data_IF_275843574240
#
_entry.id   IF_275843574240
#
_cell.length_a   1.000
_cell.length_b   1.000
_cell.length_c   1.000
_cell.angle_alpha   90.00
_cell.angle_beta   90.00
_cell.angle_gamma   90.00
#
_symmetry.space_group_name_H-M   'P 1'
#
loop_
_entity.id
_entity.type
_entity.pdbx_description
1 polymer ?
#
# COMPACT_ATOMS: atom_id res chain seq x y z
N UNK A 1 80.14 -62.11 32.91
CA UNK A 1 80.63 -62.89 34.09
C UNK A 1 79.36 -63.12 34.94
N UNK A 2 78.43 -64.04 35.34
CA UNK A 2 76.89 -64.58 36.02
C UNK A 2 75.57 -63.23 35.48
N UNK A 3 74.34 -63.95 35.41
CA UNK A 3 73.99 -65.20 36.09
C UNK A 3 72.45 -65.35 34.87
N UNK A 4 72.11 -66.26 34.84
CA UNK A 4 71.03 -66.65 34.55
C UNK A 4 69.87 -66.87 35.42
N UNK A 5 68.83 -66.27 34.96
CA UNK A 5 67.28 -66.46 35.49
C UNK A 5 65.91 -67.01 34.63
N UNK A 6 65.61 -68.32 34.30
CA UNK A 6 63.95 -68.43 33.98
C UNK A 6 62.83 -68.32 34.73
N UNK A 7 62.26 -67.56 34.27
CA UNK A 7 60.81 -68.31 34.94
C UNK A 7 59.53 -67.99 34.09
N UNK A 8 58.54 -68.81 34.09
CA UNK A 8 57.22 -68.77 33.56
C UNK A 8 56.50 -68.88 34.84
N UNK A 9 55.20 -68.30 35.03
CA UNK A 9 53.77 -68.65 33.98
C UNK A 9 53.20 -67.22 34.26
N UNK A 10 52.16 -67.45 33.61
CA UNK A 10 50.72 -67.61 34.63
C UNK A 10 49.57 -66.83 33.02
N UNK A 11 48.81 -67.44 32.69
CA UNK A 11 47.90 -66.83 31.66
C UNK A 11 46.63 -66.45 32.74
N UNK A 12 45.82 -65.25 32.39
CA UNK A 12 44.97 -64.73 32.71
C UNK A 12 43.53 -64.16 31.79
N UNK A 13 42.72 -64.87 31.73
CA UNK A 13 41.77 -65.27 31.24
C UNK A 13 40.62 -63.12 30.99
N UNK A 14 40.58 -62.98 29.78
CA UNK A 14 39.89 -61.76 29.37
C UNK A 14 38.01 -62.20 29.42
N UNK A 15 38.12 -61.30 30.45
CA UNK A 15 36.13 -61.38 30.84
C UNK A 15 35.67 -60.54 30.07
N UNK A 16 34.85 -60.68 29.06
CA UNK A 16 33.88 -59.83 28.27
C UNK A 16 33.29 -58.92 28.68
N UNK A 17 33.57 -57.56 28.26
CA UNK A 17 33.04 -56.83 29.27
C UNK A 17 31.67 -56.81 28.16
N UNK A 18 30.41 -56.94 28.85
CA UNK A 18 29.07 -56.93 28.37
C UNK A 18 28.81 -55.12 27.77
N UNK A 19 28.85 -54.66 27.26
CA UNK A 19 28.34 -53.00 26.97
C UNK A 19 26.67 -52.81 27.21
N UNK A 20 26.60 -53.00 28.13
CA UNK A 20 24.73 -52.08 28.73
C UNK A 20 24.55 -51.12 28.13
N UNK A 21 23.79 -51.30 26.70
CA UNK A 21 23.09 -49.90 25.93
C UNK A 21 22.24 -49.28 26.71
N UNK A 22 22.32 -48.03 27.13
CA UNK A 22 20.76 -47.25 27.71
C UNK A 22 20.20 -46.81 26.57
N UNK A 23 19.09 -47.08 27.02
CA UNK A 23 18.19 -46.48 26.04
C UNK A 23 18.15 -44.97 25.82
N UNK A 24 18.66 -44.43 24.33
CA UNK A 24 18.36 -43.21 24.53
C UNK A 24 16.81 -42.49 24.62
N UNK A 25 16.54 -42.06 25.83
CA UNK A 25 15.04 -40.97 25.87
C UNK A 25 15.22 -40.09 24.51
N UNK A 26 14.29 -40.44 23.58
CA UNK A 26 14.09 -39.47 22.43
C UNK A 26 13.84 -38.01 23.26
N UNK A 27 14.47 -37.16 22.85
CA UNK A 27 14.09 -35.44 23.84
C UNK A 27 13.00 -35.07 22.38
N UNK A 28 11.85 -34.97 23.25
CA UNK A 28 10.62 -34.28 22.02
C UNK A 28 11.60 -33.25 21.24
N UNK A 29 10.83 -32.58 20.33
CA UNK A 29 11.09 -31.68 19.70
C UNK A 29 10.93 -30.50 20.41
N UNK A 30 12.02 -29.98 20.41
CA UNK A 30 12.15 -28.56 21.26
C UNK A 30 10.77 -27.56 20.33
N UNK A 31 9.60 -27.36 20.66
CA UNK A 31 8.65 -26.07 19.98
C UNK A 31 9.46 -25.18 19.92
N UNK A 32 9.99 -24.79 18.60
CA UNK A 32 10.48 -23.22 18.21
C UNK A 32 9.63 -22.57 18.34
N UNK A 33 10.29 -21.48 19.70
CA UNK A 33 9.51 -20.19 20.70
C UNK A 33 10.38 -19.05 19.41
N UNK A 34 10.05 -19.00 18.13
CA UNK A 34 10.05 -17.47 16.89
C UNK A 34 9.92 -16.71 18.12
N UNK A 35 10.13 -15.45 18.33
CA UNK A 35 9.43 -14.33 19.04
C UNK A 35 8.83 -14.11 18.50
N UNK A 36 7.59 -13.79 19.28
CA UNK A 36 6.56 -12.92 18.32
C UNK A 36 6.52 -11.30 18.26
N UNK A 37 6.76 -11.22 16.52
CA UNK A 37 7.30 -9.50 16.33
C UNK A 37 5.83 -9.15 16.78
N UNK A 38 6.40 -8.21 17.28
CA UNK A 38 5.24 -7.07 17.32
C UNK A 38 4.50 -6.15 15.55
N UNK A 39 3.45 -5.65 16.10
CA UNK A 39 3.20 -4.91 14.66
C UNK A 39 4.14 -4.11 14.57
N UNK A 40 4.84 -3.33 15.35
CA UNK A 40 5.81 -2.14 14.89
C UNK A 40 7.30 -2.30 13.89
N UNK A 41 7.64 -3.37 14.93
CA UNK A 41 8.89 -4.58 14.33
C UNK A 41 8.53 -4.90 12.63
N UNK A 42 7.28 -5.50 12.73
CA UNK A 42 6.75 -6.05 11.64
C UNK A 42 6.40 -4.87 10.34
N UNK A 43 5.87 -3.80 10.92
CA UNK A 43 6.14 -2.07 9.96
C UNK A 43 7.72 -2.18 9.16
N UNK A 44 8.60 -1.74 10.71
CA UNK A 44 9.96 -1.31 10.01
C UNK A 44 10.29 -2.20 9.14
N UNK A 45 10.58 -3.37 9.20
CA UNK A 45 10.99 -4.48 8.54
C UNK A 45 10.29 -4.56 7.24
N UNK A 46 9.33 -4.49 7.16
CA UNK A 46 8.64 -4.27 5.75
C UNK A 46 8.81 -3.12 4.75
N UNK A 47 9.39 -1.91 5.80
CA UNK A 47 9.76 -0.63 5.21
C UNK A 47 11.23 -0.84 4.87
N UNK A 48 11.71 -1.94 5.33
CA UNK A 48 12.84 -2.22 4.32
C UNK A 48 12.83 -3.25 3.60
N UNK A 49 12.43 -4.06 3.93
CA UNK A 49 12.19 -5.00 2.65
C UNK A 49 11.22 -5.31 1.94
N UNK A 50 10.61 -4.40 1.63
CA UNK A 50 8.91 -4.34 0.87
C UNK A 50 8.14 -2.63 0.83
N UNK A 51 9.45 -1.78 1.10
CA UNK A 51 9.38 -0.48 1.01
C UNK A 51 7.46 0.09 0.22
N UNK A 52 6.74 -0.15 -0.35
CA UNK A 52 6.00 0.26 -1.05
C UNK A 52 4.74 -0.78 -0.66
N UNK A 53 4.79 -1.91 0.01
CA UNK A 53 4.34 -2.56 0.50
C UNK A 53 3.79 -3.35 -0.57
N UNK A 54 4.31 -4.30 -1.77
CA UNK A 54 3.80 -4.44 -3.16
C UNK A 54 2.90 -5.83 -2.95
N UNK A 55 3.23 -6.41 -1.50
CA UNK A 55 2.67 -7.39 -1.17
C UNK A 55 1.10 -7.74 -0.62
N UNK A 56 0.67 -6.13 -0.17
CA UNK A 56 -0.51 -6.38 -0.01
C UNK A 56 -1.55 -6.56 -0.44
N UNK A 57 -1.71 -6.22 -1.62
CA UNK A 57 -2.50 -6.66 -2.76
C UNK A 57 -2.33 -7.94 -3.70
N UNK A 58 -1.50 -8.31 -3.77
CA UNK A 58 -1.05 -9.05 -4.29
C UNK A 58 -1.73 -10.59 -4.79
N UNK A 59 -2.27 -11.35 -3.79
CA UNK A 59 -3.46 -12.48 -3.78
C UNK A 59 -4.67 -11.77 -4.26
N UNK A 60 -5.48 -10.42 -4.09
CA UNK A 60 -6.88 -9.88 -4.33
C UNK A 60 -6.49 -9.86 -5.91
N UNK A 61 -5.20 -8.88 -6.23
CA UNK A 61 -5.12 -8.46 -7.79
C UNK A 61 -5.09 -9.72 -8.78
N UNK A 62 -4.49 -11.23 -8.49
CA UNK A 62 -4.50 -12.25 -8.67
C UNK A 62 -6.09 -12.90 -9.02
N UNK A 63 -7.15 -12.75 -7.85
CA UNK A 63 -8.07 -12.97 -7.60
C UNK A 63 -8.80 -12.02 -9.00
N UNK A 64 -8.55 -10.68 -9.18
CA UNK A 64 -9.36 -9.94 -10.20
C UNK A 64 -9.05 -10.23 -11.17
N UNK A 65 -7.89 -10.17 -11.62
CA UNK A 65 -7.20 -10.55 -12.77
C UNK A 65 -7.69 -11.54 -13.61
N UNK A 66 -8.20 -12.70 -13.13
CA UNK A 66 -8.82 -14.37 -13.46
C UNK A 66 -10.40 -14.25 -12.91
N UNK A 67 -11.27 -13.01 -12.39
CA UNK A 67 -12.55 -13.35 -12.00
C UNK A 67 -13.27 -13.00 -13.20
N UNK A 68 -14.51 -13.37 -13.69
CA UNK A 68 -15.56 -12.92 -14.45
C UNK A 68 -15.78 -11.66 -14.44
N UNK A 69 -15.83 -10.93 -13.01
CA UNK A 69 -16.06 -9.36 -13.11
C UNK A 69 -14.98 -8.66 -13.13
N UNK A 70 -14.55 -8.21 -14.15
CA UNK A 70 -13.16 -7.32 -14.60
C UNK A 70 -13.27 -5.92 -13.77
N UNK A 71 -12.29 -5.44 -13.31
CA UNK A 71 -12.09 -4.34 -12.49
C UNK A 71 -12.49 -3.79 -13.66
N UNK A 72 -13.44 -2.47 -13.34
CA UNK A 72 -13.74 -1.47 -14.68
C UNK A 72 -13.55 0.18 -13.69
N UNK A 73 -13.11 -0.13 -12.53
CA UNK A 73 -12.35 1.42 -11.55
C UNK A 73 -11.58 0.77 -10.57
N UNK A 74 -10.62 1.60 -10.75
CA UNK A 74 -9.29 1.51 -9.23
C UNK A 74 -9.38 2.38 -8.55
N UNK A 75 -9.94 2.85 -7.53
CA UNK A 75 -9.24 3.71 -6.14
C UNK A 75 -7.82 3.37 -6.02
N UNK A 76 -7.13 4.19 -6.38
CA UNK A 76 -5.60 4.64 -5.74
C UNK A 76 -5.92 5.05 -4.65
N UNK A 77 -5.03 5.00 -3.61
CA UNK A 77 -4.71 6.05 -2.36
C UNK A 77 -4.14 5.50 -1.18
N UNK A 78 -4.43 6.44 -0.06
CA UNK A 78 -3.64 5.82 1.03
C UNK A 78 -4.85 5.62 2.11
N UNK A 79 -4.77 6.00 3.37
CA UNK A 79 -5.41 5.68 4.47
C UNK A 79 -7.52 6.35 4.57
N UNK A 80 -7.39 7.40 3.78
CA UNK A 80 -8.44 7.39 3.25
C UNK A 80 -9.20 6.09 2.03
N UNK A 81 -8.39 6.13 1.31
CA UNK A 81 -9.09 5.45 0.10
C UNK A 81 -9.28 4.14 1.03
N UNK A 82 -8.30 3.78 1.64
CA UNK A 82 -8.69 2.46 2.74
C UNK A 82 -9.53 2.81 3.83
N UNK A 83 -9.88 3.58 4.59
CA UNK A 83 -10.98 3.74 5.29
C UNK A 83 -12.23 3.60 4.59
N UNK A 84 -12.29 4.17 3.18
CA UNK A 84 -13.37 4.58 2.72
C UNK A 84 -14.19 2.88 2.50
N UNK A 85 -13.04 1.79 2.17
CA UNK A 85 -13.31 0.79 1.88
C UNK A 85 -14.20 -0.31 3.18
N UNK A 86 -13.18 0.22 4.52
CA UNK A 86 -13.53 -0.04 5.65
C UNK A 86 -14.54 0.29 6.21
N UNK A 87 -14.89 1.70 5.93
CA UNK A 87 -16.52 2.38 7.23
C UNK A 87 -17.33 2.53 5.35
N UNK A 88 -17.61 2.02 4.39
CA UNK A 88 -18.33 2.09 3.59
C UNK A 88 -18.03 1.01 1.92
N UNK A 89 -18.30 -0.01 2.18
CA UNK A 89 -18.15 -0.94 1.82
C UNK A 89 -19.02 -1.35 0.93
N UNK A 90 -20.42 -0.61 1.07
CA UNK A 90 -21.21 -0.82 0.08
C UNK A 90 -20.74 0.22 -1.53
N UNK A 91 -20.43 1.45 -1.59
CA UNK A 91 -19.51 2.03 -2.54
C UNK A 91 -18.91 1.17 -3.19
N UNK A 92 -18.00 0.15 -2.74
CA UNK A 92 -17.41 -0.79 -3.52
C UNK A 92 -17.46 -2.10 -4.37
N UNK A 93 -18.91 -1.55 -5.44
CA UNK A 93 -19.20 -2.97 -6.05
C UNK A 93 -18.36 -3.35 -6.87
N UNK A 94 -19.05 -4.60 -7.09
CA UNK A 94 -17.87 -5.43 -8.54
C UNK A 94 -17.64 -4.87 -9.24
N UNK A 95 -16.65 -4.57 -10.20
CA UNK A 95 -16.17 -4.13 -10.74
C UNK A 95 -15.53 -2.64 -10.24
N UNK A 96 -15.62 -1.91 -9.27
CA UNK A 96 -14.63 -1.35 -8.12
C UNK A 96 -14.26 -1.70 -7.04
N UNK A 97 -12.71 -1.07 -7.29
CA UNK A 97 -11.95 -2.26 -6.47
C UNK A 97 -11.16 -0.94 -5.56
N UNK A 98 -11.08 -0.93 -4.39
CA UNK A 98 -9.97 -0.05 -3.52
C UNK A 98 -8.44 -0.52 -3.85
N UNK A 99 -7.54 0.20 -3.92
CA UNK A 99 -5.93 -0.01 -3.36
C UNK A 99 -5.39 0.97 -2.80
N UNK A 100 -6.13 0.85 -1.40
CA UNK A 100 -6.03 2.51 -0.64
C UNK A 100 -4.67 1.21 0.44
N UNK A 101 -3.63 2.13 0.85
CA UNK A 101 -2.74 1.77 1.54
C UNK A 101 -2.22 3.12 2.79
N UNK A 102 -2.20 2.38 3.93
CA UNK A 102 -2.68 3.41 5.19
C UNK A 102 -1.42 4.15 5.25
N UNK A 103 -1.44 5.51 5.44
CA UNK A 103 0.27 5.86 5.38
C UNK A 103 0.86 6.25 4.33
N UNK A 104 0.85 5.83 3.43
CA UNK A 104 1.59 5.60 1.94
C UNK A 104 1.35 7.53 1.22
N UNK A 105 2.74 7.71 0.81
CA UNK A 105 3.22 8.55 -0.11
C UNK A 105 2.70 8.50 -1.58
N UNK A 106 2.78 9.15 -2.05
CA UNK A 106 2.91 9.17 -4.08
C UNK A 106 3.93 8.17 -4.64
N UNK A 107 5.03 8.35 -3.44
CA UNK A 107 6.10 7.61 -4.08
C UNK A 107 5.99 6.16 -3.56
N UNK A 108 5.32 5.51 -2.79
CA UNK A 108 5.09 4.61 -2.44
C UNK A 108 3.67 3.98 -3.44
N UNK A 109 3.08 4.84 -3.79
CA UNK A 109 1.74 4.45 -4.80
C UNK A 109 2.00 4.23 -6.07
N UNK A 110 3.39 5.21 -6.83
CA UNK A 110 4.01 5.16 -7.72
C UNK A 110 4.78 3.74 -8.25
N UNK A 111 5.41 2.93 -7.11
CA UNK A 111 6.14 1.78 -7.21
C UNK A 111 5.04 0.42 -7.92
N UNK A 112 4.07 0.97 -6.59
CA UNK A 112 3.17 -0.03 -6.72
C UNK A 112 1.91 0.03 -8.10
N UNK A 113 2.14 1.01 -9.16
CA UNK A 113 1.20 1.61 -9.82
C UNK A 113 1.05 0.69 -11.21
N UNK A 114 2.20 -0.51 -11.23
CA UNK A 114 1.79 -1.11 -12.45
C UNK A 114 1.01 -2.63 -11.81
N UNK A 115 1.52 -2.76 -11.07
CA UNK A 115 0.62 -4.36 -10.28
C UNK A 115 -0.81 -4.01 -10.21
N UNK A 116 -1.21 -2.93 -8.84
CA UNK A 116 -2.24 -2.21 -8.58
C UNK A 116 -3.19 -1.67 -9.15
N UNK A 117 -2.58 -1.19 -10.65
CA UNK A 117 -3.67 -0.18 -11.59
C UNK A 117 -3.65 -0.95 -13.10
N UNK A 118 -2.35 -0.73 -13.46
CA UNK A 118 -2.24 -1.17 -15.01
C UNK A 118 -2.09 -2.89 -15.14
N UNK A 119 -1.54 -3.64 -14.24
CA UNK A 119 -2.05 -4.85 -14.44
C UNK A 119 -3.21 -5.43 -14.78
N UNK A 120 -3.99 -4.88 -13.96
CA UNK A 120 -5.77 -5.62 -13.21
C UNK A 120 -6.58 -4.21 -14.64
N UNK A 121 -5.82 -3.55 -15.73
CA UNK A 121 -6.72 -3.16 -16.87
C UNK A 121 -8.12 -2.23 -16.84
N UNK A 122 -8.02 -1.65 -15.93
CA UNK A 122 -9.48 -0.77 -15.68
C UNK A 122 -9.60 -0.12 -16.47
N UNK A 123 -11.43 0.27 -16.72
CA UNK A 123 -11.10 1.64 -17.69
C UNK A 123 -11.06 2.88 -17.13
N UNK A 124 -10.56 2.77 -15.73
CA UNK A 124 -10.57 4.17 -15.30
C UNK A 124 -9.93 4.03 -13.49
N UNK A 125 -8.77 4.71 -13.47
CA UNK A 125 -8.24 5.02 -12.26
C UNK A 125 -8.27 6.24 -11.51
N UNK A 126 -8.80 6.01 -10.69
CA UNK A 126 -9.00 7.29 -9.49
C UNK A 126 -7.93 7.40 -8.78
N UNK A 127 -6.56 8.25 -8.36
CA UNK A 127 -6.05 9.18 -7.65
C UNK A 127 -6.35 9.94 -6.47
N UNK A 128 -6.34 9.67 -5.40
CA UNK A 128 -6.19 10.49 -4.70
C UNK A 128 -5.31 9.96 -3.43
N UNK A 129 -4.22 11.42 -3.63
CA UNK A 129 -2.74 11.33 -3.00
C UNK A 129 -2.22 12.81 -2.43
N UNK A 130 -1.22 12.48 -1.53
CA UNK A 130 -0.80 13.86 -1.39
C UNK A 130 -0.54 14.39 0.53
N UNK A 131 -1.79 13.05 1.23
CA UNK A 131 -2.34 13.83 2.39
C UNK A 131 -0.42 13.68 3.09
N UNK A 132 -0.08 12.49 3.00
CA UNK A 132 1.07 11.67 3.68
C UNK A 132 2.45 12.37 3.09
N UNK A 133 2.49 12.69 1.63
CA UNK A 133 3.59 13.31 1.39
C UNK A 133 3.85 14.82 2.18
N UNK A 134 2.13 15.42 2.51
CA UNK A 134 2.39 16.50 3.21
C UNK A 134 3.15 16.21 4.71
N UNK A 135 2.72 15.28 4.93
CA UNK A 135 2.95 14.99 6.66
C UNK A 135 4.71 14.68 6.57
N UNK A 136 4.68 14.41 5.26
CA UNK A 136 6.48 13.95 5.28
C UNK A 136 6.66 12.59 5.79
N UNK A 137 5.30 11.68 5.75
CA UNK A 137 5.62 10.29 6.10
C UNK A 137 6.92 9.60 5.96
N UNK A 138 7.02 9.36 4.33
CA UNK A 138 8.28 8.95 3.83
C UNK A 138 9.68 10.35 3.80
N UNK A 139 9.65 10.74 4.82
CA UNK A 139 10.88 11.87 4.91
C UNK A 139 10.22 13.45 4.19
N UNK A 140 10.76 14.08 4.13
CA UNK A 140 10.92 15.67 2.93
C UNK A 140 10.43 15.57 2.09
N UNK A 141 9.57 16.03 1.11
CA UNK A 141 9.26 15.80 -0.12
C UNK A 141 8.40 17.58 -0.36
N UNK A 142 9.12 17.62 -1.55
CA UNK A 142 8.80 19.31 -2.15
C UNK A 142 7.26 19.19 -2.52
N UNK A 143 6.50 19.96 -3.31
CA UNK A 143 5.70 19.89 -3.76
C UNK A 143 6.22 19.54 -5.21
N UNK A 144 6.63 19.81 -6.17
CA UNK A 144 7.73 19.16 -7.33
C UNK A 144 7.53 17.61 -7.32
N UNK A 145 8.27 17.12 -6.14
CA UNK A 145 8.38 15.64 -6.27
C UNK A 145 6.74 15.33 -5.84
N UNK A 146 5.69 15.62 -5.35
CA UNK A 146 4.55 15.26 -5.25
C UNK A 146 3.62 15.33 -6.88
N UNK A 147 4.03 16.73 -7.47
CA UNK A 147 4.03 16.62 -9.01
C UNK A 147 4.42 15.52 -9.76
N UNK A 148 5.59 15.19 -9.61
CA UNK A 148 6.19 14.57 -10.40
C UNK A 148 5.82 12.84 -10.33
N UNK A 149 5.30 12.27 -8.94
CA UNK A 149 4.79 11.08 -9.02
C UNK A 149 3.20 11.23 -9.70
N UNK A 150 2.50 12.82 -9.33
CA UNK A 150 1.51 12.37 -10.03
C UNK A 150 1.66 12.39 -11.95
N UNK A 151 2.55 12.98 -12.27
CA UNK A 151 2.57 13.13 -13.67
C UNK A 151 3.00 11.93 -13.93
N UNK A 152 3.98 10.90 -13.72
CA UNK A 152 4.22 9.71 -13.34
C UNK A 152 3.62 8.70 -13.82
N UNK A 153 2.50 8.54 -12.49
CA UNK A 153 1.35 7.82 -13.04
C UNK A 153 0.25 8.07 -13.68
N UNK A 154 -0.04 10.06 -14.07
CA UNK A 154 -1.29 9.76 -14.87
C UNK A 154 -0.40 9.25 -16.40
N UNK A 155 1.04 9.71 -16.92
CA UNK A 155 1.24 8.98 -18.09
C UNK A 155 1.49 7.65 -18.31
N UNK A 156 1.61 6.64 -17.38
CA UNK A 156 1.89 5.19 -17.06
C UNK A 156 0.39 4.93 -17.38
N UNK A 157 -0.85 5.63 -16.69
CA UNK A 157 -2.11 4.84 -16.69
C UNK A 157 -2.23 5.62 -18.20
N UNK A 158 -2.74 7.09 -18.77
CA UNK A 158 -2.84 6.98 -20.17
C UNK A 158 -2.13 6.34 -21.39
N UNK A 159 -0.56 5.91 -21.35
CA UNK A 159 -0.25 4.94 -22.11
C UNK A 159 -0.70 3.77 -22.11
N UNK A 160 -1.42 3.23 -20.69
CA UNK A 160 -2.30 1.62 -21.38
C UNK A 160 -3.64 2.00 -21.29
N UNK A 161 -4.45 3.10 -22.26
CA UNK A 161 -5.54 3.49 -21.83
C UNK A 161 -6.68 3.53 -21.34
N UNK A 162 -5.47 3.72 -20.08
CA UNK A 162 -6.50 4.22 -18.47
C UNK A 162 -6.98 5.43 -18.71
N UNK A 163 -8.43 5.80 -18.32
CA UNK A 163 -8.52 7.22 -18.02
C UNK A 163 -8.43 7.36 -16.47
N UNK A 164 -8.33 8.42 -16.60
CA UNK A 164 -7.60 9.22 -15.53
C UNK A 164 -8.29 10.30 -14.39
N UNK A 165 -8.67 10.15 -13.21
CA UNK A 165 -9.61 10.93 -12.77
C UNK A 165 -8.11 11.70 -11.52
N UNK A 166 -7.83 12.87 -11.37
CA UNK A 166 -7.10 13.49 -10.51
C UNK A 166 -8.29 13.48 -8.64
N UNK A 167 -8.28 13.16 -8.31
CA UNK A 167 -8.85 13.38 -7.04
C UNK A 167 -8.37 14.92 -5.76
N UNK A 168 -8.60 16.04 -5.99
CA UNK A 168 -8.31 16.37 -4.73
C UNK A 168 -7.94 15.76 -3.83
N UNK A 169 -7.14 16.47 -2.67
CA UNK A 169 -6.82 16.14 -1.15
C UNK A 169 -7.80 16.84 -0.55
N UNK A 170 -8.62 16.21 0.41
CA UNK A 170 -9.87 16.26 1.09
C UNK A 170 -9.34 17.44 2.42
N UNK A 171 -9.49 18.43 2.61
CA UNK A 171 -9.23 19.64 3.50
C UNK A 171 -9.18 18.63 5.49
N UNK A 172 -8.03 19.51 5.23
CA UNK A 172 -7.49 19.31 6.64
C UNK A 172 -6.65 20.67 7.16
N UNK A 173 -6.65 20.92 8.42
CA UNK A 173 -6.18 22.14 8.96
C UNK A 173 -4.83 21.51 9.68
N UNK A 174 -4.86 20.30 9.99
CA UNK A 174 -3.53 19.77 10.73
C UNK A 174 -3.53 18.32 10.74
N UNK A 175 -2.54 17.94 11.01
CA UNK A 175 -1.86 16.39 11.27
C UNK A 175 -1.92 16.28 12.61
N UNK A 176 -2.92 15.41 13.17
CA UNK A 176 -2.34 15.26 14.73
C UNK A 176 -1.73 14.27 14.87
N UNK A 177 -0.86 13.57 13.86
CA UNK A 177 0.27 12.32 14.03
C UNK A 177 1.93 13.35 13.70
N UNK A 178 1.70 14.71 13.30
CA UNK A 178 2.45 15.83 12.44
C UNK A 178 2.00 17.42 12.92
N UNK A 179 1.87 17.58 14.21
CA UNK A 179 1.72 18.71 14.55
C UNK A 179 2.73 20.33 13.78
N UNK A 180 2.32 20.94 13.55
CA UNK A 180 2.77 22.72 13.39
C UNK A 180 3.60 22.73 12.05
N UNK A 181 3.02 22.11 10.62
CA UNK A 181 3.11 22.05 9.13
C UNK A 181 1.95 23.32 8.96
N UNK A 182 2.09 23.97 8.03
CA UNK A 182 1.36 24.65 6.90
C UNK A 182 0.91 23.30 6.38
N UNK A 183 -0.31 22.74 7.33
CA UNK A 183 -0.90 21.95 6.26
C UNK A 183 -2.38 22.51 5.27
N UNK A 184 -3.11 22.78 5.82
CA UNK A 184 -3.90 23.64 5.05
C UNK A 184 -3.65 24.57 4.05
N UNK A 185 -3.25 25.77 3.81
CA UNK A 185 -2.36 26.03 2.63
C UNK A 185 -1.68 25.22 1.72
N UNK A 186 -0.79 24.28 1.98
CA UNK A 186 -0.01 23.16 1.08
C UNK A 186 -1.24 22.34 0.22
N UNK A 187 -2.22 21.82 0.96
CA UNK A 187 -3.30 21.22 0.61
C UNK A 187 -3.95 22.13 -0.53
N UNK A 188 -4.31 23.29 -0.55
CA UNK A 188 -4.69 24.30 -1.22
C UNK A 188 -4.00 24.12 -2.59
N UNK A 189 -2.59 24.42 -2.28
CA UNK A 189 -1.73 24.67 -3.38
C UNK A 189 -1.00 23.42 -4.20
N UNK A 190 -1.11 22.40 -3.92
CA UNK A 190 -1.25 20.82 -4.73
C UNK A 190 -2.68 20.96 -5.25
N UNK A 191 -4.09 21.73 -4.70
CA UNK A 191 -4.78 20.75 -4.98
C UNK A 191 -5.48 21.94 -6.64
N UNK A 192 -5.08 22.84 -6.25
CA UNK A 192 -5.26 23.85 -7.20
C UNK A 192 -3.83 23.41 -8.81
N UNK A 193 -2.40 22.68 -8.56
CA UNK A 193 -2.00 22.32 -9.85
C UNK A 193 -3.39 20.88 -9.96
N UNK A 194 -3.30 19.78 -8.99
CA UNK A 194 -4.02 19.09 -9.69
C UNK A 194 -5.47 19.02 -10.46
N UNK A 195 -6.63 20.25 -10.53
CA UNK A 195 -6.94 20.75 -11.00
C UNK A 195 -6.45 21.45 -12.31
N UNK A 196 -5.80 22.08 -12.21
CA UNK A 196 -4.73 22.44 -13.65
C UNK A 196 -4.29 21.56 -14.83
N UNK A 197 -3.98 20.17 -13.93
CA UNK A 197 -2.93 19.50 -14.20
C UNK A 197 -4.10 19.09 -15.27
N UNK A 198 -5.14 17.99 -14.16
CA UNK A 198 -6.00 17.50 -14.85
C UNK A 198 -6.67 17.85 -16.43
N UNK A 199 -6.44 19.23 -16.42
CA UNK A 199 -7.55 19.95 -17.57
C UNK A 199 -6.34 19.82 -18.48
N UNK A 200 -5.20 20.17 -18.47
CA UNK A 200 -3.77 20.21 -19.42
C UNK A 200 -3.74 18.50 -19.53
N UNK A 201 -3.88 17.35 -19.17
CA UNK A 201 -4.02 16.07 -19.46
C UNK A 201 -5.14 15.06 -20.07
N UNK A 202 -6.26 16.31 -19.59
CA UNK A 202 -7.94 15.76 -20.02
C UNK A 202 -7.94 14.66 -19.47
N UNK A 203 -7.87 15.06 -18.25
CA UNK A 203 -8.45 13.74 -16.90
C UNK A 203 -9.18 14.69 -16.54
N UNK A 204 -10.34 13.95 -15.71
CA UNK A 204 -10.97 14.12 -14.95
C UNK A 204 -10.85 14.87 -13.45
N UNK A 205 -11.19 15.60 -13.00
CA UNK A 205 -10.87 16.28 -11.87
C UNK A 205 -11.92 16.11 -10.71
N UNK A 206 -12.20 15.34 -9.54
CA UNK A 206 -13.06 15.10 -8.17
C UNK A 206 -12.95 16.17 -7.19
N UNK A 207 -13.55 17.21 -7.14
CA UNK A 207 -13.37 17.91 -6.09
C UNK A 207 -13.63 18.04 -4.77
N UNK A 208 -13.45 16.48 -4.00
CA UNK A 208 -13.82 17.16 -2.59
C UNK A 208 -13.41 17.28 -1.42
N UNK A 209 -12.23 18.56 -2.20
CA UNK A 209 -11.87 19.70 -1.41
C UNK A 209 -13.26 20.73 -0.96
N UNK A 210 -13.72 20.97 -2.15
CA UNK A 210 -14.59 21.69 -2.15
C UNK A 210 -16.04 21.45 -1.51
N UNK A 211 -16.22 19.95 -1.57
CA UNK A 211 -17.06 19.81 -1.50
C UNK A 211 -17.10 19.26 0.47
N UNK A 212 -15.88 19.25 1.04
CA UNK A 212 -16.00 18.73 2.20
C UNK A 212 -15.53 19.82 3.23
N UNK A 213 -14.93 21.07 2.37
CA UNK A 213 -14.16 21.91 3.43
C UNK A 213 -15.17 22.81 4.67
N UNK A 214 -15.12 23.24 5.22
CA UNK A 214 -15.85 24.16 6.02
C UNK A 214 -15.30 25.87 6.27
N UNK A 215 -15.47 26.27 7.24
CA UNK A 215 -15.35 28.18 6.79
C UNK A 215 -13.76 28.08 6.72
N UNK A 216 -13.24 27.75 7.49
CA UNK A 216 -11.26 27.45 7.39
C UNK A 216 -10.80 26.46 6.17
N UNK A 217 -9.56 25.60 6.67
CA UNK A 217 -9.21 25.26 5.91
C UNK A 217 -9.25 23.53 5.72
N UNK A 218 -10.18 23.41 6.89
CA UNK A 218 -10.56 21.93 7.44
C UNK A 218 -12.03 21.27 7.03
N UNK A 219 -12.17 20.06 6.96
CA UNK A 219 -13.75 19.62 6.81
C UNK A 219 -14.73 20.52 7.32
N UNK A 220 -15.56 20.67 7.19
CA UNK A 220 -16.92 21.02 8.10
C UNK A 220 -16.53 19.77 8.94
N UNK A 221 -17.50 20.26 9.92
CA UNK A 221 -17.75 19.45 11.09
C UNK A 221 -18.41 17.99 11.33
N UNK A 222 -18.23 17.15 11.77
CA UNK A 222 -18.86 15.66 11.99
C UNK A 222 -18.28 15.34 10.31
N UNK A 223 -17.73 15.98 9.29
CA UNK A 223 -16.96 14.98 8.44
C UNK A 223 -15.74 14.00 8.06
N UNK A 224 -15.10 14.71 9.68
CA UNK A 224 -13.72 14.00 9.61
C UNK A 224 -13.65 13.51 11.17
N UNK A 225 -13.21 12.25 11.55
CA UNK A 225 -12.54 12.33 12.93
C UNK A 225 -12.18 12.52 13.72
N UNK A 226 -10.72 12.88 12.87
CA UNK A 226 -9.30 13.38 13.36
C UNK A 226 -8.87 14.40 12.65
N UNK A 227 -9.66 15.55 12.36
CA UNK A 227 -9.41 16.54 11.48
C UNK A 227 -9.02 15.99 9.44
N UNK A 228 -8.90 14.37 9.48
CA UNK A 228 -8.30 14.06 8.27
C UNK A 228 -8.94 13.10 7.84
N UNK A 229 -8.85 11.61 8.66
CA UNK A 229 -10.06 11.17 8.15
C UNK A 229 -11.45 11.12 8.15
N UNK A 230 -12.13 10.94 6.85
CA UNK A 230 -13.49 10.77 6.45
C UNK A 230 -14.75 10.10 8.03
N UNK A 231 -15.33 10.47 8.58
CA UNK A 231 -16.94 9.61 9.11
C UNK A 231 -17.21 8.61 7.90
N UNK A 232 -18.25 8.14 8.24
CA UNK A 232 -19.46 8.27 7.66
C UNK A 232 -20.11 9.28 6.68
N UNK A 233 -20.25 10.18 7.04
CA UNK A 233 -20.70 11.22 6.62
C UNK A 233 -19.81 12.10 5.75
N UNK A 234 -18.71 11.98 6.17
CA UNK A 234 -18.02 12.48 5.18
C UNK A 234 -17.49 11.47 3.73
N UNK A 235 -17.54 10.27 3.94
CA UNK A 235 -17.98 9.65 2.59
C UNK A 235 -19.01 9.77 2.03
N UNK A 236 -19.94 9.77 2.56
CA UNK A 236 -21.35 9.99 1.56
C UNK A 236 -21.01 11.11 1.06
N UNK A 237 -20.43 12.36 1.58
CA UNK A 237 -20.01 13.67 0.51
C UNK A 237 -19.16 13.28 -0.91
N UNK A 238 -17.81 12.33 -0.43
CA UNK A 238 -17.03 11.73 -1.72
C UNK A 238 -17.97 10.94 -2.25
N UNK A 239 -18.69 10.08 -2.02
CA UNK A 239 -19.62 8.91 -2.67
C UNK A 239 -19.91 10.18 -4.48
N UNK A 240 -21.07 10.99 -3.50
CA UNK A 240 -21.66 12.12 -4.50
C UNK A 240 -20.62 12.01 -6.03
N UNK A 241 -19.51 13.33 -4.96
CA UNK A 241 -18.54 13.32 -6.22
C UNK A 241 -17.67 12.55 -6.82
N UNK A 242 -17.51 11.47 -6.18
CA UNK A 242 -16.69 10.34 -7.09
C UNK A 242 -17.77 9.57 -7.99
N UNK A 243 -18.81 9.87 -7.87
CA UNK A 243 -19.80 9.14 -8.80
C UNK A 243 -20.16 10.12 -10.27
N UNK A 244 -19.85 11.38 -9.79
CA UNK A 244 -19.86 12.34 -11.04
C UNK A 244 -19.07 12.16 -11.58
N UNK A 245 -17.75 11.98 -11.07
CA UNK A 245 -16.31 11.93 -12.01
C UNK A 245 -16.61 10.63 -12.39
N UNK A 246 -16.30 9.39 -12.05
CA UNK A 246 -16.57 8.50 -12.60
C UNK A 246 -17.62 8.21 -13.93
N UNK A 247 -18.72 8.76 -13.98
CA UNK A 247 -19.74 9.09 -15.03
C UNK A 247 -18.73 9.96 -16.19
N UNK A 248 -18.57 10.82 -16.02
CA UNK A 248 -17.69 11.46 -16.60
C UNK A 248 -16.52 11.35 -17.37
N UNK A 249 -15.86 10.79 -16.18
CA UNK A 249 -14.48 9.79 -17.01
C UNK A 249 -15.41 8.59 -18.33
N UNK A 250 -16.00 7.92 -17.73
CA UNK A 250 -16.69 6.53 -18.74
C UNK A 250 -17.04 7.25 -20.08
N UNK A 251 -17.47 8.38 -19.65
CA UNK A 251 -18.18 9.12 -21.06
C UNK A 251 -16.88 9.85 -22.01
N UNK A 252 -15.94 9.85 -21.59
CA UNK A 252 -14.17 10.41 -22.17
C UNK A 252 -13.93 9.29 -23.06
N UNK A 253 -13.87 10.14 -24.43
CA UNK A 253 -12.54 8.41 -24.93
C UNK A 253 -11.69 8.19 -24.34
N UNK A 254 -11.78 6.78 -24.52
CA UNK A 254 -10.00 6.04 -23.95
C UNK A 254 -8.52 6.87 -24.15
N UNK A 255 -7.66 7.15 -23.65
CA UNK A 255 -6.44 7.68 -24.07
C UNK A 255 -6.16 6.60 -24.86
N UNK A 256 -5.32 7.06 -26.53
CA UNK A 256 -4.73 5.91 -27.16
C UNK A 256 -3.30 5.43 -26.53
N UNK A 257 -3.47 4.00 -26.36
CA UNK A 257 -2.69 3.74 -25.60
C UNK A 257 -1.20 3.27 -26.80
N UNK A 258 -0.23 3.80 -25.86
CA UNK A 258 1.56 3.74 -26.36
C UNK A 258 0.85 1.78 -27.33
N UNK A 259 1.22 1.85 -29.04
CA UNK A 259 1.58 0.71 -29.11
C UNK A 259 2.50 -0.06 -28.11
N UNK A 260 1.97 -1.11 -27.62
CA UNK A 260 2.27 -1.64 -26.53
C UNK A 260 3.74 -2.14 -27.44
N UNK A 261 5.22 -1.79 -26.57
CA UNK A 261 6.40 -2.67 -26.80
C UNK A 261 5.79 -4.01 -27.03
N UNK A 262 5.97 -4.86 -28.07
CA UNK A 262 5.63 -6.34 -28.21
C UNK A 262 7.25 -6.72 -27.60
N UNK A 263 7.59 -6.72 -26.37
CA UNK A 263 8.72 -7.46 -26.17
C UNK A 263 8.39 -8.84 -25.65
N UNK A 264 8.61 -9.70 -26.83
CA UNK A 264 8.01 -11.26 -26.92
C UNK A 264 8.11 -11.69 -25.14
#
# INVERSE_FOLDING_TARGET
MTLRLKTLPAFSAAVAALAIARPALAQAPAVSTLPVQTAAQAADLRLRTDWAWSARYREANATDVVGTVKPRIVLMGDSITQGWYDLDRAFFTPGRIGRGIGGQTTSQMLLRFRQDVIDLNPQVVQIMAGTNDIAGNTGPMTDEQIQANFRSMVEMAQAHGIRVILASIPPADLFPWRPGLDTGPRIQRINAWLRTYAAKTGSVYADYWTAMKGTGLGAREGLTSDHVHPTPAGYEVMNKVAEAAFTQALALPAPRPLAAARIP
#
